data_IF_722543107336
#
_entry.id   IF_722543107336
#
_cell.length_a   1.000
_cell.length_b   1.000
_cell.length_c   1.000
_cell.angle_alpha   90.00
_cell.angle_beta   90.00
_cell.angle_gamma   90.00
#
_symmetry.space_group_name_H-M   'P 1'
#
loop_
_entity.id
_entity.type
_entity.pdbx_description
1 polymer ?
#
# COMPACT_ATOMS: atom_id res chain seq x y z
N UNK A 1 3.84 -18.61 11.08
CA UNK A 1 3.36 -18.77 9.45
C UNK A 1 2.35 -18.03 9.30
N UNK A 2 1.18 -17.85 9.83
CA UNK A 2 -0.16 -17.46 9.45
C UNK A 2 0.20 -16.39 9.22
N UNK A 3 0.41 -15.56 10.59
CA UNK A 3 0.91 -14.27 10.65
C UNK A 3 2.07 -13.57 9.66
N UNK A 4 2.68 -14.17 9.00
CA UNK A 4 3.34 -13.40 7.70
C UNK A 4 1.98 -13.99 6.48
N UNK A 5 1.84 -14.68 6.27
CA UNK A 5 0.69 -14.72 5.25
C UNK A 5 -0.07 -13.59 5.37
N UNK A 6 -0.62 -12.96 6.46
CA UNK A 6 -1.55 -11.93 6.83
C UNK A 6 -1.12 -10.29 6.14
N UNK A 7 0.72 -10.54 6.99
CA UNK A 7 0.84 -8.94 6.44
C UNK A 7 1.58 -8.90 4.98
N UNK A 8 1.79 -9.82 4.22
CA UNK A 8 2.30 -10.04 2.83
C UNK A 8 0.79 -9.49 2.42
N UNK A 9 -0.50 -9.94 2.89
CA UNK A 9 -2.09 -9.62 2.28
C UNK A 9 -1.76 -8.60 2.09
N UNK A 10 -1.90 -7.75 3.46
CA UNK A 10 -2.30 -6.61 3.99
C UNK A 10 -1.18 -5.41 3.02
N UNK A 11 0.40 -5.59 2.41
CA UNK A 11 1.23 -5.06 2.12
C UNK A 11 0.37 -4.88 0.41
N UNK A 12 0.55 -5.97 0.03
CA UNK A 12 -0.16 -6.27 -1.30
C UNK A 12 -1.30 -5.55 -1.48
N UNK A 13 -2.40 -5.71 -0.34
CA UNK A 13 -3.44 -4.62 -0.40
C UNK A 13 -3.02 -3.30 -0.54
N UNK A 14 -2.26 -2.60 0.33
CA UNK A 14 -1.85 -1.70 0.25
C UNK A 14 -1.20 -1.32 -1.14
N UNK A 15 -0.43 -1.99 -1.78
CA UNK A 15 -0.18 -1.79 -3.24
C UNK A 15 -1.28 -1.34 -4.21
N UNK A 16 -1.87 -2.45 -3.72
CA UNK A 16 -3.39 -2.59 -4.82
C UNK A 16 -4.01 -0.82 -4.73
N UNK A 17 -4.31 -0.17 -3.80
CA UNK A 17 -4.87 0.77 -3.78
C UNK A 17 -4.38 1.93 -4.23
N UNK A 18 -3.07 1.62 -4.26
CA UNK A 18 -1.75 2.76 -4.57
C UNK A 18 -1.77 2.83 -6.18
N UNK A 19 -1.71 1.48 -6.39
CA UNK A 19 -1.89 1.40 -8.39
C UNK A 19 -2.88 1.56 -8.77
N UNK A 20 -4.22 1.78 -7.56
CA UNK A 20 -5.54 2.23 -8.21
C UNK A 20 -5.42 3.28 -8.44
N UNK A 21 -5.47 4.31 -7.46
CA UNK A 21 -5.47 5.86 -7.12
C UNK A 21 -4.69 6.27 -8.41
N UNK A 22 -3.26 5.71 -8.47
CA UNK A 22 -2.43 6.27 -9.72
C UNK A 22 -3.29 5.70 -11.01
N UNK A 23 -3.33 4.98 -10.94
CA UNK A 23 -4.56 4.17 -12.51
C UNK A 23 -5.40 5.17 -12.82
N UNK A 24 -6.28 5.69 -11.76
CA UNK A 24 -7.25 6.49 -11.98
C UNK A 24 -6.68 8.05 -12.15
N UNK A 25 -5.72 8.53 -11.90
CA UNK A 25 -5.16 9.77 -12.29
C UNK A 25 -4.18 9.72 -13.82
N UNK A 26 -3.82 8.36 -14.10
CA UNK A 26 -2.69 8.59 -15.72
C UNK A 26 -3.76 8.29 -16.44
N UNK A 27 -4.92 7.60 -16.02
CA UNK A 27 -6.21 7.27 -16.63
C UNK A 27 -6.51 8.01 -18.17
N UNK A 28 -5.98 8.40 -19.51
CA UNK A 28 -7.27 9.68 -20.46
C UNK A 28 -8.34 9.16 -20.34
N UNK A 29 -9.51 10.82 -19.60
CA UNK A 29 -10.41 10.93 -19.70
C UNK A 29 -11.48 10.48 -21.02
N UNK A 30 -10.85 11.05 -22.30
CA UNK A 30 -11.00 10.49 -23.76
C UNK A 30 -11.37 9.30 -24.39
N UNK A 31 -10.05 8.73 -23.89
CA UNK A 31 -9.73 6.99 -24.25
C UNK A 31 -11.21 6.07 -23.76
N UNK A 32 -11.32 6.72 -22.22
CA UNK A 32 -12.84 6.04 -21.58
C UNK A 32 -13.69 6.20 -21.80
N UNK A 33 -13.98 7.25 -22.67
CA UNK A 33 -15.11 7.94 -22.94
C UNK A 33 -15.59 6.92 -24.06
N UNK A 34 -14.29 7.09 -25.32
CA UNK A 34 -14.51 6.26 -26.33
C UNK A 34 -14.99 4.34 -25.99
N UNK A 35 -14.19 3.81 -24.89
CA UNK A 35 -14.63 2.86 -24.49
C UNK A 35 -16.11 2.40 -24.32
N UNK A 36 -16.61 3.93 -23.87
CA UNK A 36 -17.92 3.59 -23.58
C UNK A 36 -18.50 3.37 -24.24
N UNK A 37 -18.66 4.55 -25.54
CA UNK A 37 -19.64 4.47 -26.58
C UNK A 37 -19.29 3.42 -27.32
N UNK A 38 -18.29 2.74 -27.01
CA UNK A 38 -18.16 1.21 -27.92
C UNK A 38 -18.79 0.02 -27.07
N UNK A 39 -19.21 0.63 -26.26
CA UNK A 39 -20.38 -0.01 -25.54
C UNK A 39 -19.61 -0.68 -24.26
N UNK A 40 -18.58 -0.68 -23.63
CA UNK A 40 -17.72 -1.53 -22.57
C UNK A 40 -18.16 -0.96 -21.04
N UNK A 41 -19.00 -1.78 -20.71
CA UNK A 41 -19.73 -1.65 -19.38
C UNK A 41 -18.36 -1.83 -18.15
N UNK A 42 -17.15 -2.29 -18.51
CA UNK A 42 -16.37 -1.93 -17.18
C UNK A 42 -15.86 0.03 -17.67
N UNK A 43 -15.74 0.53 -18.66
CA UNK A 43 -15.47 1.56 -18.84
C UNK A 43 -16.39 2.60 -18.25
N UNK A 44 -17.62 2.17 -18.49
CA UNK A 44 -18.53 2.92 -17.31
C UNK A 44 -18.46 2.99 -15.90
N UNK A 45 -17.78 2.15 -15.40
CA UNK A 45 -17.56 2.11 -14.23
C UNK A 45 -16.54 3.04 -13.86
N UNK A 46 -15.19 3.04 -14.65
CA UNK A 46 -14.10 3.97 -14.75
C UNK A 46 -14.83 5.31 -15.03
N UNK A 47 -14.85 5.58 -16.02
CA UNK A 47 -15.84 6.63 -16.28
C UNK A 47 -16.69 7.28 -15.22
N UNK A 48 -16.86 6.70 -14.48
CA UNK A 48 -17.89 7.22 -13.11
C UNK A 48 -16.76 7.81 -11.81
N UNK A 49 -15.70 6.47 -11.89
CA UNK A 49 -14.71 7.29 -10.48
C UNK A 49 -14.21 8.29 -11.40
N UNK A 50 -13.65 8.39 -12.50
CA UNK A 50 -13.17 9.80 -13.65
C UNK A 50 -14.17 10.99 -12.66
N UNK A 51 -15.21 10.84 -12.79
CA UNK A 51 -16.18 12.02 -13.02
C UNK A 51 -16.24 12.13 -11.71
N UNK A 52 -15.86 11.98 -10.85
CA UNK A 52 -16.09 11.68 -8.79
C UNK A 52 -14.84 11.33 -8.41
N UNK A 53 -13.70 12.29 -9.17
CA UNK A 53 -12.36 11.32 -8.50
C UNK A 53 -12.15 11.87 -6.81
N UNK A 54 -12.72 12.62 -6.04
CA UNK A 54 -12.58 12.66 -4.65
C UNK A 54 -13.37 11.72 -4.11
N UNK A 55 -14.23 11.02 -4.62
CA UNK A 55 -15.11 10.21 -3.52
C UNK A 55 -13.87 8.61 -4.15
N UNK A 56 -13.53 8.28 -5.22
CA UNK A 56 -12.74 7.62 -5.83
C UNK A 56 -11.42 7.36 -4.31
N UNK A 57 -10.71 8.89 -4.35
CA UNK A 57 -9.60 9.09 -3.89
C UNK A 57 -9.84 8.71 -2.33
N UNK A 58 -11.00 9.21 -1.78
CA UNK A 58 -11.68 8.93 -0.29
C UNK A 58 -11.68 7.72 0.14
N UNK A 59 -12.29 7.08 -0.65
CA UNK A 59 -12.55 5.48 -0.35
C UNK A 59 -11.31 4.63 -0.53
N UNK A 60 -10.36 5.05 -1.54
CA UNK A 60 -8.66 4.15 -1.57
C UNK A 60 -7.87 4.75 -0.54
N UNK A 61 -8.11 6.11 0.24
CA UNK A 61 -7.31 6.62 0.96
C UNK A 61 -7.54 5.86 2.04
N UNK A 62 -9.45 5.68 2.42
CA UNK A 62 -9.65 4.88 4.06
C UNK A 62 -9.05 3.12 3.88
N UNK A 63 -8.88 2.41 2.67
CA UNK A 63 -8.68 1.42 2.01
C UNK A 63 -7.15 1.32 3.11
N UNK A 64 -6.13 2.17 2.92
CA UNK A 64 -4.53 2.16 2.31
C UNK A 64 -4.85 2.31 4.32
N UNK A 65 -5.25 3.61 4.67
CA UNK A 65 -5.48 3.77 6.08
C UNK A 65 -5.83 2.27 7.13
N UNK A 66 -7.05 1.72 6.95
CA UNK A 66 -7.53 0.68 7.45
C UNK A 66 -6.39 -0.55 7.17
N UNK A 67 -5.73 -1.15 5.98
CA UNK A 67 -4.77 -1.65 5.72
C UNK A 67 -3.41 -1.33 6.49
N UNK A 68 -3.29 -0.28 6.72
CA UNK A 68 -2.37 0.21 7.24
C UNK A 68 -2.28 -0.03 9.16
N UNK A 69 -3.25 0.87 9.26
CA UNK A 69 -3.84 0.13 11.01
C UNK A 69 -3.16 -1.32 11.39
N UNK A 70 -4.27 -2.36 10.11
CA UNK A 70 -4.19 -3.92 10.31
C UNK A 70 -2.93 -4.33 10.33
N UNK A 71 -2.00 -3.49 9.03
CA UNK A 71 -0.48 -4.13 9.30
C UNK A 71 0.12 -3.45 10.62
N UNK A 72 0.04 -2.34 11.13
CA UNK A 72 0.09 -2.03 12.66
C UNK A 72 -0.15 -3.54 13.45
N UNK A 73 -1.41 -3.52 13.78
CA UNK A 73 -2.09 -4.95 14.52
C UNK A 73 -1.06 -6.30 14.74
N UNK A 74 -1.20 -6.71 13.25
CA UNK A 74 -0.56 -7.91 12.76
C UNK A 74 0.61 -7.86 12.56
N UNK A 75 1.70 -6.86 12.29
CA UNK A 75 3.00 -6.90 12.37
C UNK A 75 4.12 -6.66 13.45
N UNK A 76 3.13 -6.14 14.34
CA UNK A 76 4.02 -5.88 15.88
C UNK A 76 4.00 -7.49 16.40
N UNK A 77 3.37 -8.37 16.74
CA UNK A 77 3.68 -9.58 17.18
C UNK A 77 4.29 -10.90 16.53
N UNK A 78 4.08 -10.19 14.71
CA UNK A 78 4.79 -11.00 13.68
C UNK A 78 6.61 -10.53 13.51
N UNK A 79 6.80 -9.12 13.58
CA UNK A 79 8.23 -8.73 13.28
C UNK A 79 8.58 -8.69 14.68
N UNK A 80 8.30 -8.77 16.28
CA UNK A 80 8.69 -9.31 17.07
C UNK A 80 9.38 -10.22 17.34
N UNK A 81 8.80 -10.91 16.58
CA UNK A 81 9.23 -12.79 17.05
C UNK A 81 10.28 -13.02 15.62
N UNK A 82 10.70 -11.98 14.40
CA UNK A 82 11.23 -12.29 13.71
C UNK A 82 12.83 -11.31 14.46
N UNK A 83 13.17 -10.36 15.40
CA UNK A 83 13.51 -9.27 15.53
C UNK A 83 14.40 -10.08 16.45
N UNK A 84 13.58 -9.86 17.43
CA UNK A 84 14.02 -10.97 18.78
C UNK A 84 15.38 -11.65 19.02
N UNK A 85 15.24 -12.73 18.11
CA UNK A 85 16.85 -13.49 18.12
C UNK A 85 17.88 -12.65 17.55
N UNK A 86 18.04 -11.50 16.55
CA UNK A 86 18.47 -10.78 16.04
C UNK A 86 19.36 -9.67 16.86
N UNK A 87 18.30 -9.33 17.98
CA UNK A 87 18.89 -8.39 19.03
C UNK A 87 19.39 -9.07 19.97
N UNK A 88 19.38 -9.94 20.22
CA UNK A 88 20.23 -11.19 21.36
C UNK A 88 21.71 -11.05 20.93
N UNK A 89 21.79 -10.82 19.47
CA UNK A 89 23.75 -10.36 19.16
C UNK A 89 24.04 -8.82 19.53
N UNK A 90 23.39 -8.24 19.68
CA UNK A 90 23.86 -6.95 19.59
C UNK A 90 23.48 -6.47 21.48
N UNK A 91 24.43 -5.82 21.94
CA UNK A 91 23.79 -5.52 23.51
C UNK A 91 23.73 -3.71 23.64
N UNK A 92 22.63 -3.44 23.09
CA UNK A 92 21.99 -2.29 23.31
C UNK A 92 20.42 -2.32 23.22
N UNK A 93 20.21 -1.95 24.33
CA UNK A 93 19.02 -1.67 24.96
C UNK A 93 18.42 -0.64 23.90
N UNK A 94 17.65 -1.27 23.24
CA UNK A 94 17.04 0.05 22.67
C UNK A 94 15.36 -0.46 22.42
N UNK A 95 14.57 0.77 23.06
CA UNK A 95 13.62 0.92 23.33
C UNK A 95 12.86 0.75 22.31
N UNK A 96 11.68 -0.53 22.14
CA UNK A 96 11.17 -1.74 21.18
C UNK A 96 10.37 -0.67 19.92
N UNK A 97 9.95 0.37 20.55
CA UNK A 97 9.10 1.20 20.08
C UNK A 97 9.49 2.01 18.95
N UNK A 98 11.02 2.82 19.38
CA UNK A 98 11.96 3.45 18.81
C UNK A 98 12.48 2.47 17.66
N UNK A 99 13.20 1.46 18.25
CA UNK A 99 13.80 0.74 17.04
C UNK A 99 12.44 0.20 15.61
N UNK A 100 11.10 -0.14 15.78
CA UNK A 100 10.39 -0.18 15.28
C UNK A 100 10.07 0.77 14.44
N UNK A 101 9.83 1.56 14.77
CA UNK A 101 9.54 3.24 14.07
C UNK A 101 10.69 3.44 13.44
N UNK A 102 12.11 3.19 13.38
CA UNK A 102 13.26 3.93 12.89
C UNK A 102 13.19 2.68 11.47
N UNK A 103 13.10 1.62 11.93
CA UNK A 103 12.87 0.27 10.78
C UNK A 103 12.02 0.70 9.82
N UNK A 104 10.61 0.68 10.03
CA UNK A 104 9.38 1.09 9.45
C UNK A 104 9.39 1.82 8.09
N UNK A 105 10.45 3.32 9.09
CA UNK A 105 10.60 4.42 8.47
C UNK A 105 11.60 4.01 6.96
N UNK A 106 12.77 3.39 7.38
CA UNK A 106 13.82 3.00 6.38
C UNK A 106 13.42 1.61 5.50
N UNK A 107 12.23 0.88 6.00
CA UNK A 107 11.83 0.17 4.98
C UNK A 107 11.12 0.41 3.96
N UNK A 108 10.09 1.58 4.61
CA UNK A 108 9.25 2.18 3.66
C UNK A 108 10.08 3.21 2.68
N UNK A 109 11.15 3.53 2.98
CA UNK A 109 11.67 4.89 1.79
C UNK A 109 12.76 3.68 1.17
N UNK A 110 13.28 3.16 1.52
CA UNK A 110 13.96 1.82 0.54
C UNK A 110 13.02 1.25 -0.49
N UNK A 111 11.60 0.72 -0.16
CA UNK A 111 10.33 -0.12 -1.56
C UNK A 111 10.25 1.34 -1.77
N UNK A 112 9.52 2.56 -1.69
CA UNK A 112 9.46 3.76 -2.25
C UNK A 112 10.33 3.83 -3.12
N UNK A 113 11.67 4.47 -2.58
CA UNK A 113 12.66 5.10 -3.81
C UNK A 113 12.97 3.21 -4.75
N UNK A 114 12.84 2.13 -4.61
CA UNK A 114 12.83 1.33 -5.82
C UNK A 114 11.76 0.99 -6.24
N UNK A 115 10.81 1.46 -5.97
CA UNK A 115 9.44 1.64 -6.69
C UNK A 115 8.95 2.72 -7.57
N UNK A 116 9.61 3.42 -7.66
CA UNK A 116 9.52 5.38 -8.26
C UNK A 116 10.37 5.25 -9.30
N UNK A 117 11.81 4.43 -8.56
CA UNK A 117 12.76 4.89 -9.76
C UNK A 117 12.70 3.47 -10.13
N UNK A 118 12.77 2.23 -10.08
CA UNK A 118 12.63 0.98 -11.05
C UNK A 118 11.16 0.88 -11.98
N UNK A 119 10.21 1.61 -11.35
CA UNK A 119 8.40 1.75 -12.01
C UNK A 119 8.47 2.82 -12.34
N UNK A 120 8.98 4.35 -12.06
CA UNK A 120 8.47 5.30 -12.89
C UNK A 120 9.47 6.09 -13.94
N UNK A 121 10.94 5.32 -13.41
CA UNK A 121 12.12 6.02 -14.03
C UNK A 121 12.66 4.77 -15.42
#
# INVERSE_FOLDING_TARGET
MLRLGAVLLLVLANGFFVAAEFALVSVRRTRIATLVADGNMRARWVQKAIDDPDRFIAATQLGITLASLGLGWVGEPALSGLIMPILEWFPVEIESAVSHSISAGLAFSIITFLHVVVGEL
#
